data_IF_454102881689
#
_entry.id   IF_454102881689
#
_cell.length_a   1.000
_cell.length_b   1.000
_cell.length_c   1.000
_cell.angle_alpha   90.00
_cell.angle_beta   90.00
_cell.angle_gamma   90.00
#
_symmetry.space_group_name_H-M   'P 1'
#
loop_
_entity.id
_entity.type
_entity.pdbx_description
1 polymer ?
#
# COMPACT_ATOMS: atom_id res chain seq x y z
N UNK A 1 16.18 15.84 -6.98
CA UNK A 1 16.62 14.28 -7.66
C UNK A 1 15.58 13.55 -7.51
N UNK A 2 14.83 12.72 -6.85
CA UNK A 2 13.20 11.79 -6.98
C UNK A 2 12.43 12.63 -7.41
N UNK A 3 11.94 13.61 -7.25
CA UNK A 3 11.28 14.05 -8.26
C UNK A 3 11.02 14.05 -9.46
N UNK A 4 12.02 14.50 -10.12
CA UNK A 4 12.12 14.79 -11.48
C UNK A 4 12.21 13.47 -11.99
N UNK A 5 12.69 11.87 -10.79
CA UNK A 5 12.87 10.81 -12.06
C UNK A 5 10.84 10.31 -12.01
N UNK A 6 10.56 10.15 -11.07
CA UNK A 6 9.27 10.66 -10.93
C UNK A 6 8.36 10.78 -12.09
N UNK A 7 8.57 12.15 -12.32
CA UNK A 7 7.65 12.61 -13.78
C UNK A 7 8.40 12.30 -14.70
N UNK A 8 9.50 12.07 -15.41
CA UNK A 8 10.15 11.31 -15.89
C UNK A 8 9.45 9.71 -16.36
N UNK A 9 9.53 9.05 -15.83
CA UNK A 9 8.40 7.97 -15.71
C UNK A 9 6.91 8.02 -15.79
N UNK A 10 6.63 8.93 -15.23
CA UNK A 10 4.86 9.21 -15.48
C UNK A 10 4.68 9.83 -17.08
N UNK A 11 5.64 10.69 -17.71
CA UNK A 11 5.64 10.85 -18.89
C UNK A 11 5.53 9.98 -20.00
N UNK A 12 6.69 9.47 -19.53
CA UNK A 12 7.10 7.93 -20.65
C UNK A 12 6.38 6.98 -20.71
N UNK A 13 5.41 6.88 -19.70
CA UNK A 13 4.46 5.73 -19.74
C UNK A 13 2.88 6.69 -19.93
N UNK A 14 3.10 7.69 -20.07
CA UNK A 14 1.80 8.61 -20.60
C UNK A 14 1.88 8.19 -22.15
N UNK A 15 3.07 8.96 -22.30
CA UNK A 15 3.32 9.25 -24.36
C UNK A 15 3.30 7.89 -24.87
N UNK A 16 3.57 6.76 -23.99
CA UNK A 16 3.72 5.27 -24.64
C UNK A 16 2.43 4.76 -24.67
N UNK A 17 1.15 5.19 -23.96
CA UNK A 17 0.06 4.62 -24.02
C UNK A 17 -0.50 5.76 -25.12
N UNK A 18 -0.49 6.87 -25.38
CA UNK A 18 -0.82 7.59 -26.62
C UNK A 18 -0.21 7.26 -27.73
N UNK A 19 1.28 6.11 -27.49
CA UNK A 19 1.44 6.03 -28.93
C UNK A 19 1.02 4.64 -29.28
N UNK A 20 0.60 3.88 -28.28
CA UNK A 20 -0.04 2.46 -28.32
C UNK A 20 -2.01 2.82 -28.86
N UNK A 21 -2.01 3.91 -28.19
CA UNK A 21 -3.82 4.50 -28.68
C UNK A 21 -3.69 4.31 -30.08
N UNK A 22 -2.65 5.61 -30.16
CA UNK A 22 -2.72 6.06 -31.86
C UNK A 22 -2.35 4.71 -32.87
N UNK A 23 -1.60 3.82 -32.83
CA UNK A 23 -1.39 2.74 -33.46
C UNK A 23 -2.26 2.10 -33.80
N UNK A 24 -2.98 1.84 -32.64
CA UNK A 24 -4.10 0.52 -32.64
C UNK A 24 -5.24 1.62 -33.33
N UNK A 25 -5.85 2.47 -33.16
CA UNK A 25 -6.83 3.46 -33.81
C UNK A 25 -6.56 3.55 -35.64
N UNK A 26 -5.21 3.53 -35.66
CA UNK A 26 -4.64 3.62 -36.98
C UNK A 26 -4.83 2.12 -38.13
N UNK A 27 -4.23 1.23 -37.10
CA UNK A 27 -4.31 0.31 -37.57
C UNK A 27 -5.80 -0.60 -38.11
N UNK A 28 -7.29 -0.13 -37.06
CA UNK A 28 -8.91 -0.22 -36.83
C UNK A 28 -9.19 0.85 -38.23
N UNK A 29 -8.40 1.82 -38.40
CA UNK A 29 -8.81 2.74 -39.35
C UNK A 29 -8.91 2.13 -40.92
N UNK A 30 -7.37 1.28 -40.75
CA UNK A 30 -6.81 0.80 -41.96
C UNK A 30 -7.69 -0.36 -42.79
N UNK A 31 -8.62 -0.91 -41.75
CA UNK A 31 -9.50 -2.32 -41.84
C UNK A 31 -11.31 -2.46 -42.13
N UNK A 32 -11.34 -0.87 -42.06
CA UNK A 32 -12.57 -0.71 -41.95
C UNK A 32 -12.57 0.89 -43.21
N UNK A 33 -13.44 0.02 -44.15
CA UNK A 33 -13.75 1.78 -45.42
C UNK A 33 -14.91 2.58 -44.59
N UNK A 34 -15.61 2.34 -43.59
CA UNK A 34 -16.23 3.10 -43.49
C UNK A 34 -15.42 4.70 -42.51
N UNK A 35 -16.58 5.52 -42.16
CA UNK A 35 -16.17 6.86 -41.66
C UNK A 35 -16.67 6.94 -40.55
N UNK A 36 -15.64 5.81 -39.49
CA UNK A 36 -15.78 5.65 -38.35
C UNK A 36 -15.19 6.88 -37.30
N UNK A 37 -16.00 7.33 -36.75
CA UNK A 37 -16.04 7.91 -35.67
C UNK A 37 -14.88 7.76 -34.60
N UNK A 38 -13.74 8.29 -35.21
CA UNK A 38 -12.56 7.82 -33.74
C UNK A 38 -12.87 8.19 -32.35
N UNK A 39 -14.13 8.30 -32.12
CA UNK A 39 -14.76 8.46 -30.97
C UNK A 39 -15.86 7.37 -30.53
N UNK A 40 -16.35 6.31 -31.03
CA UNK A 40 -17.26 5.20 -30.41
C UNK A 40 -16.29 4.05 -29.99
N UNK A 41 -14.98 4.13 -29.91
CA UNK A 41 -14.31 2.99 -29.66
C UNK A 41 -13.19 3.59 -28.21
N UNK A 42 -13.15 5.32 -27.73
CA UNK A 42 -12.07 5.90 -26.82
C UNK A 42 -13.06 5.75 -25.02
N UNK A 43 -14.14 5.75 -25.08
CA UNK A 43 -15.00 5.47 -23.93
C UNK A 43 -14.27 4.77 -22.76
N UNK A 44 -13.71 3.46 -23.00
CA UNK A 44 -13.22 2.44 -22.22
C UNK A 44 -12.06 3.12 -21.38
N UNK A 45 -11.26 3.65 -22.09
CA UNK A 45 -9.91 3.73 -22.05
C UNK A 45 -9.72 4.80 -21.16
N UNK A 46 -10.62 5.78 -20.94
CA UNK A 46 -10.26 7.15 -20.40
C UNK A 46 -11.06 6.75 -19.05
N UNK A 47 -11.17 5.95 -18.59
CA UNK A 47 -11.83 4.87 -17.44
C UNK A 47 -10.86 3.97 -17.36
N UNK A 48 -10.74 3.43 -17.92
CA UNK A 48 -9.20 2.24 -17.69
C UNK A 48 -7.81 3.39 -17.55
N UNK A 49 -7.70 3.96 -17.70
CA UNK A 49 -6.25 4.53 -17.80
C UNK A 49 -6.28 5.41 -16.45
N UNK A 50 -7.74 6.03 -15.96
CA UNK A 50 -7.63 7.06 -14.85
C UNK A 50 -7.78 5.55 -13.33
N UNK A 51 -8.46 4.34 -13.78
CA UNK A 51 -8.60 3.17 -13.08
C UNK A 51 -6.89 2.90 -12.48
N UNK A 52 -6.21 2.55 -13.64
CA UNK A 52 -4.93 2.09 -13.55
C UNK A 52 -4.12 3.31 -12.65
N UNK A 53 -4.26 4.52 -12.94
CA UNK A 53 -3.06 5.51 -12.72
C UNK A 53 -3.85 5.77 -10.79
N UNK A 54 -5.03 5.65 -10.55
CA UNK A 54 -5.68 5.74 -9.50
C UNK A 54 -5.30 4.72 -8.37
N UNK A 55 -4.84 3.38 -8.80
CA UNK A 55 -4.58 2.33 -8.20
C UNK A 55 -3.61 2.37 -7.91
N UNK A 56 -2.52 2.65 -8.70
CA UNK A 56 -0.92 2.70 -8.78
C UNK A 56 -0.41 4.02 -7.94
N UNK A 57 -1.17 5.28 -7.77
CA UNK A 57 -0.71 6.08 -6.59
C UNK A 57 -1.43 5.77 -5.33
N UNK A 58 -1.98 4.88 -5.50
CA UNK A 58 -2.44 4.34 -3.73
C UNK A 58 -1.79 3.31 -3.44
N UNK A 59 -0.53 2.51 -4.39
CA UNK A 59 0.11 1.34 -4.29
C UNK A 59 1.12 1.41 -3.51
N UNK A 60 1.96 2.68 -3.50
CA UNK A 60 2.96 3.15 -3.02
C UNK A 60 3.44 4.16 -1.95
N UNK A 61 2.24 5.03 -1.89
CA UNK A 61 1.87 5.76 -0.63
C UNK A 61 0.46 5.46 0.47
N UNK A 62 0.60 5.46 1.47
CA UNK A 62 -0.11 5.28 2.68
C UNK A 62 -1.00 6.25 3.01
N UNK A 63 -0.89 7.16 2.09
CA UNK A 63 -1.53 8.14 1.69
C UNK A 63 -3.04 8.67 1.34
N UNK A 64 -4.04 8.65 1.64
CA UNK A 64 -5.62 8.40 1.57
C UNK A 64 -5.50 9.94 0.30
N UNK A 65 -5.74 9.46 -0.82
CA UNK A 65 -6.01 10.76 -1.93
C UNK A 65 -7.09 11.64 -1.53
N UNK A 66 -6.36 12.57 -1.36
CA UNK A 66 -7.34 14.07 -1.15
C UNK A 66 -7.78 14.10 -2.58
N UNK A 67 -9.27 14.42 -2.51
CA UNK A 67 -10.57 15.20 -3.73
C UNK A 67 -9.63 16.17 -4.77
N UNK A 68 -9.25 16.95 -4.00
CA UNK A 68 -8.54 18.37 -4.66
C UNK A 68 -7.03 18.23 -5.40
N UNK A 69 -6.04 17.10 -4.91
CA UNK A 69 -5.57 16.65 -5.82
C UNK A 69 -5.98 15.23 -7.06
N UNK A 70 -6.90 14.44 -6.75
CA UNK A 70 -7.53 14.20 -7.65
C UNK A 70 -7.91 14.89 -9.00
N UNK A 71 -8.90 15.96 -8.53
CA UNK A 71 -9.14 17.14 -9.09
C UNK A 71 -7.99 17.59 -9.96
N UNK A 72 -7.57 18.20 -9.71
CA UNK A 72 -5.81 18.34 -10.32
C UNK A 72 -4.93 17.64 -11.08
N UNK A 73 -5.12 16.24 -10.93
CA UNK A 73 -4.47 15.01 -11.78
C UNK A 73 -5.52 15.16 -12.66
N UNK A 74 -6.72 14.96 -12.79
CA UNK A 74 -7.80 15.08 -13.47
C UNK A 74 -7.76 15.69 -15.12
N UNK A 75 -7.78 17.20 -13.97
CA UNK A 75 -7.22 18.61 -15.14
C UNK A 75 -5.90 18.30 -16.26
N UNK A 76 -5.06 17.67 -15.32
CA UNK A 76 -3.57 17.62 -15.92
C UNK A 76 -3.84 16.20 -17.50
N UNK A 77 -4.74 15.65 -17.23
CA UNK A 77 -5.28 14.45 -17.80
C UNK A 77 -6.16 14.91 -18.77
N UNK A 78 -6.65 15.67 -18.77
CA UNK A 78 -7.79 16.53 -19.48
C UNK A 78 -6.81 17.08 -20.30
N UNK A 79 -5.95 17.76 -20.21
CA UNK A 79 -4.99 19.17 -20.76
C UNK A 79 -3.99 18.74 -21.68
N UNK A 80 -3.26 17.36 -21.31
CA UNK A 80 -3.11 16.48 -21.89
C UNK A 80 -3.53 15.80 -22.67
N UNK A 81 -4.65 15.35 -22.81
CA UNK A 81 -5.44 14.91 -23.76
C UNK A 81 -5.99 15.40 -25.32
N UNK A 82 -6.23 16.87 -24.33
CA UNK A 82 -6.16 18.02 -25.46
C UNK A 82 -5.22 18.45 -26.38
N UNK A 83 -4.14 18.20 -26.40
CA UNK A 83 -3.12 18.59 -26.59
C UNK A 83 -2.73 17.74 -27.29
N UNK A 84 -2.26 16.21 -27.22
CA UNK A 84 -2.59 15.07 -28.14
C UNK A 84 -3.52 15.05 -29.10
N UNK A 85 -4.80 15.43 -28.75
CA UNK A 85 -5.68 15.78 -29.90
C UNK A 85 -5.70 17.08 -30.77
N UNK A 86 -5.06 18.16 -31.04
CA UNK A 86 -4.82 19.08 -31.24
C UNK A 86 -3.15 18.66 -32.22
N UNK A 87 -2.63 18.19 -31.54
CA UNK A 87 -1.53 17.47 -32.60
C UNK A 87 -2.13 16.25 -33.56
N UNK A 88 -2.94 15.75 -33.00
CA UNK A 88 -3.57 14.64 -34.50
C UNK A 88 -4.34 15.10 -35.35
N UNK A 89 -4.90 16.39 -35.03
CA UNK A 89 -5.98 16.90 -35.97
C UNK A 89 -4.75 18.02 -36.64
N UNK A 90 -4.03 18.96 -36.33
CA UNK A 90 -3.03 19.51 -37.02
C UNK A 90 -2.62 18.22 -37.89
N UNK A 91 -1.52 17.20 -38.03
CA UNK A 91 -1.51 16.18 -38.26
C UNK A 91 -1.75 15.71 -39.47
N UNK A 92 -3.33 15.65 -38.88
CA UNK A 92 -4.58 14.78 -40.16
C UNK A 92 -5.03 15.58 -40.92
N UNK A 93 -4.86 17.49 -40.87
CA UNK A 93 -4.87 18.53 -41.85
C UNK A 93 -3.32 18.85 -42.75
N UNK A 94 -2.59 18.82 -41.87
CA UNK A 94 -1.20 18.88 -42.80
C UNK A 94 -1.01 17.81 -43.92
N UNK A 95 -0.52 17.92 -45.32
CA UNK A 95 -0.16 17.01 -46.35
C UNK A 95 0.84 16.28 -45.46
N UNK A 96 1.31 16.01 -44.27
CA UNK A 96 2.66 15.36 -43.27
C UNK A 96 2.60 14.08 -43.78
N UNK A 97 1.35 13.33 -43.94
CA UNK A 97 0.98 11.82 -44.29
C UNK A 97 0.48 11.63 -45.60
N UNK A 98 1.47 11.25 -46.00
CA UNK A 98 0.54 10.59 -47.70
C UNK A 98 -0.35 9.40 -47.20
N UNK A 99 -0.97 9.43 -46.33
CA UNK A 99 -2.03 8.17 -45.56
C UNK A 99 -3.86 8.62 -46.68
N UNK A 100 -3.83 7.82 -47.74
CA UNK A 100 -5.19 8.14 -47.91
C UNK A 100 -6.18 8.53 -46.96
N UNK A 101 -6.37 7.36 -46.06
CA UNK A 101 -7.05 7.44 -44.86
C UNK A 101 -7.31 8.80 -43.77
N UNK A 102 -6.24 10.12 -43.94
CA UNK A 102 -6.11 10.57 -43.09
C UNK A 102 -6.95 12.12 -43.26
N UNK A 103 -7.07 11.82 -44.98
CA UNK A 103 -7.94 12.83 -46.17
C UNK A 103 -9.72 12.81 -45.52
N UNK A 104 -10.08 11.75 -44.89
CA UNK A 104 -11.74 11.70 -44.43
C UNK A 104 -11.73 11.57 -42.89
N UNK A 105 -10.95 11.67 -42.26
CA UNK A 105 -10.98 12.20 -40.50
C UNK A 105 -11.31 13.77 -40.27
N UNK A 106 -12.83 13.22 -40.48
CA UNK A 106 -13.70 14.66 -39.77
C UNK A 106 -13.40 14.04 -38.21
N UNK A 107 -12.80 15.35 -37.45
CA UNK A 107 -12.99 15.36 -36.03
C UNK A 107 -14.03 16.52 -35.41
N UNK A 108 -15.33 15.86 -35.00
CA UNK A 108 -16.29 16.84 -34.78
C UNK A 108 -16.22 17.15 -33.78
N UNK A 109 -15.95 18.06 -32.86
CA UNK A 109 -16.23 18.74 -31.71
C UNK A 109 -17.58 18.91 -30.81
N UNK A 110 -17.79 18.15 -30.26
CA UNK A 110 -19.03 18.23 -29.40
C UNK A 110 -18.67 18.75 -28.24
N UNK A 111 -18.70 19.57 -27.47
CA UNK A 111 -18.86 19.64 -25.91
C UNK A 111 -19.28 18.90 -24.73
N UNK A 112 -20.25 18.28 -25.17
CA UNK A 112 -20.79 16.95 -24.31
C UNK A 112 -19.79 16.50 -24.32
N UNK A 113 -18.92 16.32 -25.15
CA UNK A 113 -18.14 14.54 -25.58
C UNK A 113 -16.74 15.14 -24.28
N UNK A 114 -16.05 16.52 -24.21
CA UNK A 114 -14.96 17.26 -23.42
C UNK A 114 -15.43 17.17 -22.00
N UNK A 115 -17.00 17.29 -21.70
CA UNK A 115 -17.40 17.66 -20.30
C UNK A 115 -17.46 16.01 -19.76
N UNK A 116 -17.65 14.56 -20.99
CA UNK A 116 -17.99 13.21 -20.67
C UNK A 116 -16.49 12.71 -20.48
N UNK A 117 -15.45 13.14 -21.16
CA UNK A 117 -13.93 12.74 -20.56
C UNK A 117 -13.47 13.08 -19.45
N UNK A 118 -13.98 13.94 -18.82
CA UNK A 118 -13.07 14.25 -17.64
C UNK A 118 -14.23 14.18 -16.78
N UNK A 119 -15.16 13.52 -16.90
CA UNK A 119 -16.37 12.90 -15.38
C UNK A 119 -15.59 11.54 -15.92
N UNK A 120 -15.18 10.50 -16.98
CA UNK A 120 -14.96 9.51 -16.80
C UNK A 120 -13.59 9.11 -16.43
N UNK A 121 -12.58 10.12 -16.15
CA UNK A 121 -11.44 10.20 -15.74
C UNK A 121 -11.72 10.35 -14.12
N UNK A 122 -12.13 11.49 -13.84
CA UNK A 122 -12.64 11.21 -12.14
C UNK A 122 -13.15 9.91 -11.73
N UNK A 123 -13.94 9.34 -12.50
CA UNK A 123 -14.80 8.10 -11.90
C UNK A 123 -13.60 6.81 -12.18
N UNK A 124 -12.66 7.00 -13.09
CA UNK A 124 -11.82 6.22 -12.79
C UNK A 124 -10.76 6.18 -11.77
N UNK A 125 -10.17 7.25 -11.52
CA UNK A 125 -9.52 7.96 -10.19
C UNK A 125 -10.17 7.38 -9.22
N UNK A 126 -11.05 7.96 -8.98
CA UNK A 126 -11.92 7.37 -8.02
C UNK A 126 -12.03 5.79 -7.48
N UNK A 127 -12.38 5.25 -8.74
CA UNK A 127 -13.17 3.65 -8.33
C UNK A 127 -11.31 2.76 -8.20
N UNK A 128 -10.27 3.22 -8.72
CA UNK A 128 -9.59 2.90 -8.88
C UNK A 128 -8.61 3.11 -7.43
N UNK A 129 -8.80 4.14 -6.81
CA UNK A 129 -8.53 4.34 -5.23
C UNK A 129 -9.16 3.86 -4.24
N UNK A 130 -10.81 3.37 -4.90
CA UNK A 130 -11.44 3.23 -3.66
C UNK A 130 -11.10 1.22 -3.83
N UNK A 131 -10.73 0.83 -4.82
CA UNK A 131 -10.62 -0.52 -5.03
C UNK A 131 -8.85 -0.92 -4.29
N UNK A 132 -8.13 0.09 -4.78
CA UNK A 132 -6.99 0.11 -3.90
C UNK A 132 -7.55 0.06 -2.06
N UNK A 133 -8.20 0.87 -1.95
CA UNK A 133 -8.48 1.38 -0.65
C UNK A 133 -9.40 -0.35 0.20
N UNK A 134 -10.00 -0.89 -0.84
CA UNK A 134 -10.49 -2.28 -0.16
C UNK A 134 -9.47 -3.19 -0.16
N UNK A 135 -8.91 -3.38 -1.61
CA UNK A 135 -7.64 -4.56 -1.68
C UNK A 135 -6.68 -4.43 -0.49
N UNK A 136 -6.13 -2.87 0.02
CA UNK A 136 -4.78 -2.68 0.90
C UNK A 136 -6.13 -3.02 2.26
N UNK A 137 -7.37 -2.15 2.01
CA UNK A 137 -7.75 -2.17 4.01
C UNK A 137 -8.38 -3.20 4.09
N UNK A 138 -8.16 -4.63 3.63
CA UNK A 138 -8.63 -5.91 3.80
C UNK A 138 -7.63 -5.97 5.19
N UNK A 139 -6.55 -5.30 5.52
CA UNK A 139 -5.61 -5.73 7.00
C UNK A 139 -4.86 -4.56 7.57
N UNK A 140 -5.32 -3.21 7.74
CA UNK A 140 -4.93 -2.37 9.01
C UNK A 140 -5.46 -2.76 10.21
N UNK A 141 -5.11 -3.38 11.24
CA UNK A 141 -5.51 -3.78 12.55
C UNK A 141 -5.91 -2.17 12.77
N UNK A 142 -6.81 -2.00 13.76
CA UNK A 142 -6.87 -0.67 14.62
C UNK A 142 -5.80 -0.87 15.46
N UNK A 143 -4.78 -0.10 15.12
CA UNK A 143 -3.28 0.12 16.04
C UNK A 143 -3.77 0.10 17.87
N UNK A 144 -5.37 1.07 17.99
CA UNK A 144 -5.12 1.54 19.33
C UNK A 144 -6.03 0.35 19.80
N UNK A 145 -7.01 -0.30 19.71
CA UNK A 145 -7.19 -1.51 20.50
C UNK A 145 -5.83 -2.69 20.54
N UNK A 146 -5.11 -3.11 19.65
CA UNK A 146 -4.23 -3.69 19.06
C UNK A 146 -3.30 -3.57 20.47
N UNK A 147 -2.58 -2.50 20.83
CA UNK A 147 -2.10 -1.61 21.49
C UNK A 147 -2.37 -1.79 23.00
N UNK A 148 -3.47 -2.05 23.07
CA UNK A 148 -4.06 -2.16 24.82
C UNK A 148 -3.85 -3.93 24.95
N UNK A 149 -4.02 -4.33 23.45
CA UNK A 149 -4.43 -5.73 24.10
C UNK A 149 -2.18 -6.63 23.99
N UNK A 150 -1.57 -6.34 23.09
CA UNK A 150 -0.51 -6.23 23.08
C UNK A 150 0.13 -5.68 24.45
N UNK A 151 0.19 -4.86 25.20
CA UNK A 151 0.61 -4.36 26.28
C UNK A 151 0.09 -5.01 27.44
N UNK A 152 -1.15 -5.49 27.48
CA UNK A 152 -1.75 -6.65 28.58
C UNK A 152 -0.79 -7.67 28.49
N UNK A 153 -0.88 -8.24 27.01
CA UNK A 153 0.12 -9.88 26.89
C UNK A 153 1.61 -9.65 27.23
N UNK A 154 2.51 -8.62 27.13
CA UNK A 154 3.22 -8.18 27.58
C UNK A 154 3.65 -7.83 29.32
N UNK A 155 2.71 -7.80 29.76
CA UNK A 155 2.52 -7.43 30.75
C UNK A 155 2.56 -8.83 31.48
N UNK A 156 1.37 -9.84 31.53
CA UNK A 156 0.97 -11.01 31.95
C UNK A 156 2.71 -11.75 31.63
N UNK A 157 3.14 -11.92 30.78
CA UNK A 157 4.88 -12.81 30.31
C UNK A 157 5.47 -11.61 31.57
N UNK A 158 5.40 -10.64 32.34
CA UNK A 158 6.18 -10.03 33.58
C UNK A 158 5.58 -10.95 34.55
N UNK A 159 4.12 -11.17 35.22
CA UNK A 159 3.63 -11.75 36.61
C UNK A 159 4.05 -13.12 37.09
N UNK A 160 4.70 -13.29 38.16
CA UNK A 160 5.16 -14.52 38.27
C UNK A 160 4.76 -15.52 38.47
N UNK A 161 3.36 -15.30 38.56
CA UNK A 161 2.03 -16.07 38.61
C UNK A 161 1.84 -17.03 37.01
N UNK A 162 2.02 -16.12 35.61
CA UNK A 162 2.22 -16.91 35.02
C UNK A 162 3.33 -17.20 33.95
N UNK A 163 4.77 -16.89 34.81
CA UNK A 163 6.02 -17.32 34.47
C UNK A 163 6.15 -18.65 35.17
N UNK A 164 5.64 -18.94 36.44
CA UNK A 164 5.64 -20.33 36.84
C UNK A 164 4.46 -21.20 36.42
N UNK A 165 3.38 -20.79 35.45
CA UNK A 165 2.43 -21.63 34.62
C UNK A 165 2.97 -21.94 33.27
N UNK A 166 3.19 -23.22 32.79
CA UNK A 166 3.83 -23.75 31.95
C UNK A 166 2.38 -23.47 31.31
N UNK A 167 1.23 -23.79 31.31
CA UNK A 167 0.12 -23.90 30.77
C UNK A 167 -0.05 -22.58 29.77
N UNK A 168 -0.27 -21.33 30.41
CA UNK A 168 -0.18 -20.15 30.14
C UNK A 168 0.89 -19.72 29.38
N UNK A 169 1.57 -19.81 29.64
CA UNK A 169 3.45 -20.39 28.77
C UNK A 169 3.41 -20.34 27.24
N UNK A 170 2.22 -21.40 27.31
CA UNK A 170 2.11 -22.14 25.95
C UNK A 170 1.33 -21.46 25.16
N UNK A 171 0.36 -20.99 26.00
CA UNK A 171 -0.89 -19.97 25.19
C UNK A 171 0.04 -18.46 24.53
N UNK A 172 0.47 -17.87 25.29
CA UNK A 172 1.49 -16.85 25.24
C UNK A 172 3.19 -17.05 24.00
N UNK A 173 2.96 -17.87 23.92
CA UNK A 173 4.39 -18.39 22.99
C UNK A 173 3.82 -19.28 21.92
N UNK A 174 4.29 -18.70 20.69
CA UNK A 174 4.55 -19.20 19.45
C UNK A 174 5.29 -20.75 19.20
N UNK A 175 4.89 -21.99 18.56
CA UNK A 175 5.40 -22.69 18.27
C UNK A 175 6.77 -22.16 17.89
N UNK A 176 6.81 -21.77 17.09
CA UNK A 176 8.48 -21.26 16.59
C UNK A 176 9.20 -19.62 17.45
N UNK A 177 8.72 -19.73 18.51
CA UNK A 177 9.37 -19.18 19.26
C UNK A 177 11.04 -18.81 19.60
N UNK A 178 11.75 -17.61 19.58
CA UNK A 178 12.89 -17.26 19.61
C UNK A 178 13.27 -16.25 20.57
N UNK A 179 13.46 -16.72 21.58
CA UNK A 179 14.38 -15.58 22.20
C UNK A 179 15.93 -15.31 22.72
N UNK A 180 16.45 -13.94 22.52
CA UNK A 180 18.12 -13.61 22.47
C UNK A 180 18.14 -13.06 23.88
N UNK A 181 18.70 -14.07 24.99
CA UNK A 181 18.94 -13.50 26.74
C UNK A 181 20.28 -12.26 26.65
N UNK A 182 20.10 -11.74 27.42
CA UNK A 182 21.18 -10.32 27.66
C UNK A 182 22.34 -11.38 27.46
N UNK A 183 22.92 -12.70 27.42
CA UNK A 183 24.29 -13.44 27.18
C UNK A 183 24.34 -13.29 25.92
N UNK A 184 23.27 -13.13 24.97
CA UNK A 184 23.50 -13.38 23.54
C UNK A 184 22.99 -14.69 23.28
N UNK A 185 22.93 -15.67 24.45
CA UNK A 185 22.09 -16.79 23.56
C UNK A 185 20.72 -17.00 23.44
N UNK A 186 20.84 -18.03 22.28
CA UNK A 186 19.61 -18.19 21.43
C UNK A 186 18.66 -19.19 22.45
N UNK A 187 17.70 -19.00 22.64
CA UNK A 187 16.73 -20.35 23.36
C UNK A 187 15.32 -19.91 22.74
N UNK A 188 15.09 -21.50 22.41
CA UNK A 188 13.95 -21.79 21.90
C UNK A 188 13.06 -21.91 23.02
N UNK A 189 11.60 -22.18 22.73
CA UNK A 189 10.24 -21.80 23.48
C UNK A 189 10.32 -23.69 24.14
N UNK A 190 10.92 -24.38 24.02
CA UNK A 190 10.81 -25.72 24.96
C UNK A 190 11.86 -25.14 25.97
N UNK A 191 12.73 -24.41 25.47
CA UNK A 191 13.95 -24.19 26.89
C UNK A 191 13.05 -23.42 27.37
N UNK A 192 12.60 -22.43 27.49
CA UNK A 192 11.90 -21.49 27.83
C UNK A 192 10.82 -21.43 28.66
N UNK A 193 9.90 -22.86 28.31
CA UNK A 193 8.99 -23.13 29.04
C UNK A 193 9.67 -24.21 29.98
N UNK A 194 10.72 -24.76 30.34
CA UNK A 194 11.19 -25.70 31.13
C UNK A 194 12.14 -24.47 31.84
N UNK A 195 12.69 -23.38 31.64
CA UNK A 195 13.20 -22.82 32.44
C UNK A 195 12.43 -21.33 33.07
N UNK A 196 11.60 -20.75 32.53
CA UNK A 196 10.84 -20.22 33.23
C UNK A 196 10.32 -20.25 35.08
N UNK A 197 9.45 -21.33 34.78
CA UNK A 197 8.73 -21.90 36.10
C UNK A 197 9.48 -22.00 37.10
N UNK A 198 10.74 -22.34 36.68
CA UNK A 198 11.73 -22.41 38.09
C UNK A 198 12.18 -20.74 38.70
N UNK A 199 12.64 -19.92 37.66
CA UNK A 199 12.47 -18.59 37.84
C UNK A 199 11.84 -17.53 38.58
N UNK A 200 10.26 -17.93 38.40
CA UNK A 200 9.33 -17.13 38.54
C UNK A 200 9.19 -16.70 40.07
N UNK A 201 9.62 -17.44 41.17
CA UNK A 201 9.32 -16.87 42.51
C UNK A 201 10.36 -16.37 42.72
N UNK A 202 11.41 -16.39 42.39
CA UNK A 202 12.07 -14.77 42.59
C UNK A 202 11.92 -14.00 41.45
N UNK A 203 11.22 -13.92 40.75
CA UNK A 203 11.15 -12.58 39.67
C UNK A 203 10.79 -11.32 40.49
N UNK A 204 11.53 -10.43 39.87
CA UNK A 204 11.33 -8.82 40.38
C UNK A 204 9.85 -8.37 39.82
N UNK A 205 9.01 -7.36 40.53
CA UNK A 205 8.78 -6.64 39.66
C UNK A 205 9.01 -6.01 38.28
N UNK A 206 7.99 -5.60 37.65
CA UNK A 206 8.31 -4.80 36.51
C UNK A 206 7.46 -4.22 35.51
N UNK A 207 7.76 -2.88 35.15
CA UNK A 207 6.77 -1.67 34.94
C UNK A 207 7.35 -1.87 33.69
N UNK A 208 6.30 -1.82 32.45
CA UNK A 208 6.72 -1.33 31.44
C UNK A 208 6.50 0.26 31.38
N UNK A 209 7.63 1.43 30.57
CA UNK A 209 7.61 2.43 30.08
C UNK A 209 7.61 3.05 28.67
N UNK A 210 7.01 3.66 27.99
CA UNK A 210 7.39 3.86 26.38
C UNK A 210 6.49 3.21 25.42
N UNK A 211 6.17 2.15 26.07
CA UNK A 211 5.02 1.35 25.04
C UNK A 211 4.75 1.77 23.87
N UNK A 212 5.80 1.12 22.69
CA UNK A 212 4.95 1.58 21.41
C UNK A 212 5.13 0.17 20.37
N UNK A 213 4.24 0.55 19.48
CA UNK A 213 4.18 -0.71 18.04
C UNK A 213 4.02 -0.40 16.47
N UNK A 214 4.79 -1.19 15.89
CA UNK A 214 4.75 -1.07 14.46
C UNK A 214 4.09 -2.07 13.85
N UNK A 215 3.11 -2.61 12.85
CA UNK A 215 3.00 -3.25 12.29
C UNK A 215 3.90 -3.78 10.87
N UNK A 216 4.06 -4.88 10.82
CA UNK A 216 5.08 -5.78 10.07
C UNK A 216 4.61 -5.82 9.09
N UNK A 217 3.71 -6.72 8.81
CA UNK A 217 2.43 -7.37 7.78
C UNK A 217 1.33 -7.69 8.61
N UNK A 218 0.03 -7.65 7.94
CA UNK A 218 -1.15 -7.94 8.71
C UNK A 218 -1.07 -9.42 9.65
N UNK A 219 -1.58 -8.97 10.75
CA UNK A 219 -1.00 -9.61 12.23
C UNK A 219 0.00 -10.11 12.56
N UNK A 220 1.25 -9.50 12.54
CA UNK A 220 2.59 -9.51 12.84
C UNK A 220 2.56 -8.35 13.43
N UNK A 221 3.03 -7.80 14.28
CA UNK A 221 2.83 -6.66 14.90
C UNK A 221 4.55 -6.83 15.80
N UNK A 222 5.59 -5.51 15.77
CA UNK A 222 6.43 -5.73 16.71
C UNK A 222 6.65 -4.36 17.60
N UNK A 223 6.98 -4.70 19.14
CA UNK A 223 6.43 -3.77 19.82
C UNK A 223 8.37 -3.53 20.37
N UNK A 224 8.09 -2.07 21.35
CA UNK A 224 9.51 -1.87 21.72
C UNK A 224 8.58 -1.15 23.30
N UNK A 225 9.37 -1.45 24.27
CA UNK A 225 9.31 -0.87 25.65
C UNK A 225 10.62 -0.87 26.28
N UNK A 226 10.65 0.12 27.87
CA UNK A 226 11.54 -0.41 28.73
C UNK A 226 11.18 -0.82 29.71
N UNK A 227 11.63 -1.43 30.52
CA UNK A 227 11.54 -1.46 31.96
C UNK A 227 12.06 -0.51 32.92
N UNK A 228 11.25 -0.12 33.66
CA UNK A 228 11.88 0.65 34.70
C UNK A 228 12.58 0.25 35.48
N UNK A 229 12.84 -0.76 36.03
CA UNK A 229 13.31 -1.25 37.36
C UNK A 229 14.79 -1.50 36.97
N UNK A 230 15.28 -1.97 35.91
CA UNK A 230 16.47 -2.43 35.06
C UNK A 230 17.07 -1.76 34.23
N UNK A 231 16.16 -0.47 33.56
CA UNK A 231 16.53 0.17 32.46
C UNK A 231 16.85 -0.77 30.99
N UNK A 232 16.21 -1.67 31.04
CA UNK A 232 16.51 -2.56 29.76
C UNK A 232 15.08 -2.14 28.44
N UNK A 233 15.69 -2.19 26.97
CA UNK A 233 15.24 -1.98 26.11
C UNK A 233 14.81 -3.54 25.94
N UNK A 234 13.13 -3.19 25.56
CA UNK A 234 12.58 -5.01 25.02
C UNK A 234 12.04 -4.34 23.66
N UNK A 235 12.30 -5.31 22.86
CA UNK A 235 11.27 -5.97 21.95
C UNK A 235 11.24 -7.08 21.44
N UNK A 236 9.98 -7.09 20.90
CA UNK A 236 9.18 -8.55 20.99
C UNK A 236 8.22 -8.36 18.97
N UNK A 237 8.10 -9.67 18.59
CA UNK A 237 7.37 -9.60 17.87
C UNK A 237 6.04 -10.44 18.03
N UNK A 238 4.90 -10.56 18.07
CA UNK A 238 3.64 -11.00 18.18
C UNK A 238 2.76 -11.19 17.24
N UNK A 239 2.73 -12.25 16.44
CA UNK A 239 1.90 -13.35 15.57
C UNK A 239 0.22 -13.27 16.05
N UNK A 240 -0.50 -12.75 14.98
CA UNK A 240 -1.97 -13.32 15.30
C UNK A 240 -2.09 -14.28 14.51
N UNK A 241 -2.71 -15.40 14.85
CA UNK A 241 -3.22 -16.79 14.36
C UNK A 241 -4.36 -17.17 14.92
N UNK A 242 -5.24 -17.69 14.05
CA UNK A 242 -7.23 -17.86 14.44
C UNK A 242 -7.38 -17.04 15.83
N UNK A 243 -7.29 -15.40 15.41
CA UNK A 243 -7.72 -14.66 16.35
C UNK A 243 -6.93 -14.79 18.17
N UNK A 244 -5.62 -15.44 17.91
CA UNK A 244 -5.20 -15.64 19.19
C UNK A 244 -3.81 -14.79 18.63
N UNK A 245 -2.94 -13.88 19.87
CA UNK A 245 -2.25 -13.36 19.79
C UNK A 245 -0.70 -14.31 20.38
N UNK A 246 0.02 -14.21 19.81
CA UNK A 246 1.23 -15.37 19.89
C UNK A 246 2.47 -14.94 20.19
N UNK A 247 3.46 -14.63 21.27
CA UNK A 247 4.90 -14.20 20.66
C UNK A 247 5.63 -15.16 20.05
N UNK A 248 6.71 -14.41 19.02
CA UNK A 248 7.35 -15.17 18.04
C UNK A 248 8.44 -14.68 18.36
N UNK A 249 9.14 -13.09 19.23
CA UNK A 249 10.29 -13.58 18.83
C UNK A 249 10.65 -12.16 20.13
N UNK A 250 11.59 -12.37 21.14
CA UNK A 250 11.97 -11.48 22.12
C UNK A 250 13.63 -11.45 22.23
N UNK A 251 13.40 -10.00 22.60
CA UNK A 251 14.55 -9.66 22.89
C UNK A 251 15.05 -8.33 24.09
N UNK A 252 15.89 -8.45 25.23
CA UNK A 252 15.85 -7.45 25.76
C UNK A 252 17.30 -7.21 26.33
N UNK A 253 17.95 -5.59 25.71
CA UNK A 253 19.30 -5.02 25.91
C UNK A 253 18.66 -3.86 27.07
N UNK A 254 20.31 -4.48 27.83
CA UNK A 254 20.57 -2.97 28.67
C UNK A 254 20.94 -2.06 28.29
N UNK A 255 20.53 -0.45 28.60
CA UNK A 255 20.54 0.33 28.10
C UNK A 255 22.49 0.91 28.52
N UNK A 256 23.27 1.14 27.71
CA UNK A 256 24.54 1.95 28.14
C UNK A 256 24.22 3.07 29.47
N UNK A 257 25.39 2.61 30.79
CA UNK A 257 25.14 3.57 31.84
C UNK A 257 25.28 5.23 31.13
#
# INVERSE_FOLDING_TARGET
MVYFQGVTKFIASYVFMLVVIFTFNIMVIQFVDEPVSFWKAAWPMGMIAGFLLGFKMNEKRQVRSNIGSLLQLAVLCFVGSLTVQGVISYIGSSNLLEMKAAKNLTVDFDAIWLVSQFGLILVGLWFGGWINEKLEGGQLLDLLPCEAKLLTLESQLLQPSVRGDQQQLELLLHADFIEIGASGRMYDRAQILNELPSEAVDYPVRTIENFRLRELSEGLIQVFYSIAENATQRTSIWKLEDEQWSMIYHQGTRRAP
#
